data_IF_014822108497
#
_entry.id   IF_014822108497
#
_cell.length_a   1.000
_cell.length_b   1.000
_cell.length_c   1.000
_cell.angle_alpha   90.00
_cell.angle_beta   90.00
_cell.angle_gamma   90.00
#
_symmetry.space_group_name_H-M   'P 1'
#
loop_
_entity.id
_entity.type
_entity.pdbx_description
1 polymer ?
#
# COMPACT_ATOMS: atom_id res chain seq x y z
N UNK A 1 -3.09 19.26 -0.75
CA UNK A 1 -2.56 17.40 -0.81
C UNK A 1 -2.65 17.77 1.14
N UNK A 2 -2.92 16.08 1.44
CA UNK A 2 -3.57 15.74 2.72
C UNK A 2 -2.74 15.33 3.65
N UNK A 3 -2.24 16.12 4.84
CA UNK A 3 -0.81 15.18 5.36
C UNK A 3 -1.50 13.98 5.82
N UNK A 4 -2.65 13.71 6.44
CA UNK A 4 -2.75 12.54 6.91
C UNK A 4 -2.73 11.20 6.01
N UNK A 5 -2.59 11.62 4.51
CA UNK A 5 -2.37 10.18 3.78
C UNK A 5 -0.45 10.45 3.55
N UNK A 6 -0.11 11.20 4.02
CA UNK A 6 1.39 10.71 3.69
C UNK A 6 1.73 10.35 5.38
N UNK A 7 1.31 9.97 6.28
CA UNK A 7 1.39 9.12 7.42
C UNK A 7 0.77 7.83 7.63
N UNK A 8 0.07 7.68 6.61
CA UNK A 8 -1.53 6.54 6.69
C UNK A 8 -0.67 5.22 7.12
N UNK A 9 1.04 5.04 6.66
CA UNK A 9 1.36 3.81 7.27
C UNK A 9 2.66 3.87 8.34
N UNK A 10 2.88 5.21 8.66
CA UNK A 10 3.96 5.33 9.20
C UNK A 10 4.15 6.73 10.52
N UNK A 11 4.69 6.22 11.77
CA UNK A 11 4.98 5.19 12.18
C UNK A 11 3.06 4.37 12.47
N UNK A 12 3.26 3.37 12.10
CA UNK A 12 1.62 2.57 12.72
C UNK A 12 2.03 2.36 14.28
N UNK A 13 1.24 1.73 15.35
CA UNK A 13 0.89 1.26 16.42
C UNK A 13 0.79 -0.37 16.17
N UNK A 14 1.24 -1.48 17.30
CA UNK A 14 1.43 -2.23 16.78
C UNK A 14 0.28 -3.07 16.34
N UNK A 15 -1.54 -2.94 17.24
CA UNK A 15 -2.53 -3.19 16.42
C UNK A 15 -2.72 -2.53 15.11
N UNK A 16 -2.36 -1.49 15.16
CA UNK A 16 -2.54 -1.30 13.26
C UNK A 16 -1.85 -2.02 12.21
N UNK A 17 -0.45 -2.59 12.46
CA UNK A 17 0.19 -3.03 11.91
C UNK A 17 -0.25 -4.83 11.40
N UNK A 18 -0.53 -5.07 12.92
CA UNK A 18 -1.14 -6.65 12.72
C UNK A 18 -2.67 -6.20 11.45
N UNK A 19 -3.35 -5.26 12.02
CA UNK A 19 -4.45 -4.98 11.08
C UNK A 19 -4.38 -5.11 9.81
N UNK A 20 -3.24 -4.15 9.38
CA UNK A 20 -2.83 -4.51 8.10
C UNK A 20 -2.08 -5.13 7.65
N UNK A 21 -1.43 -6.29 8.39
CA UNK A 21 -1.10 -7.55 7.79
C UNK A 21 -2.17 -8.52 7.16
N UNK A 22 -3.01 -8.35 7.95
CA UNK A 22 -4.51 -9.28 8.03
C UNK A 22 -5.36 -8.69 6.27
N UNK A 23 -5.10 -7.54 6.47
CA UNK A 23 -5.98 -6.59 5.17
C UNK A 23 -5.08 -7.06 3.90
N UNK A 24 -3.86 -7.16 3.54
CA UNK A 24 -3.32 -7.24 2.61
C UNK A 24 -2.90 -8.62 2.13
N UNK A 25 -3.23 -9.53 3.13
CA UNK A 25 -3.66 -10.83 2.49
C UNK A 25 -4.88 -11.02 2.09
N UNK A 26 -5.72 -10.53 2.42
CA UNK A 26 -7.09 -10.91 1.81
C UNK A 26 -7.67 -11.09 0.21
N UNK A 27 -8.11 -11.77 -0.03
CA UNK A 27 -8.96 -12.00 -1.25
C UNK A 27 -8.84 -10.62 -2.06
N UNK A 28 -8.52 -10.20 -3.43
CA UNK A 28 -8.52 -9.16 -3.56
C UNK A 28 -9.93 -8.21 -3.71
N UNK A 29 -10.76 -8.78 -3.53
CA UNK A 29 -12.66 -8.08 -3.39
C UNK A 29 -12.47 -7.75 -1.97
N UNK A 30 -12.19 -8.16 -0.74
CA UNK A 30 -11.99 -7.98 0.52
C UNK A 30 -11.40 -6.92 0.68
N UNK A 31 -9.59 -7.31 0.45
CA UNK A 31 -8.75 -6.09 0.25
C UNK A 31 -9.02 -4.56 -0.35
N UNK A 32 -9.60 -4.61 -1.50
CA UNK A 32 -10.30 -3.58 -2.16
C UNK A 32 -11.53 -2.70 -1.19
N UNK A 33 -12.47 -3.52 -0.60
CA UNK A 33 -13.38 -2.93 -0.19
C UNK A 33 -12.82 -2.47 1.29
N UNK A 34 -11.87 -2.64 1.90
CA UNK A 34 -11.25 -1.97 3.08
C UNK A 34 -10.48 -1.28 3.03
N UNK A 35 -9.99 -1.05 1.72
CA UNK A 35 -9.22 0.27 1.27
C UNK A 35 -10.48 1.23 0.59
N UNK A 36 -11.61 0.71 0.28
CA UNK A 36 -12.58 1.51 0.04
C UNK A 36 -13.19 2.65 1.23
N UNK A 37 -13.36 1.54 2.33
CA UNK A 37 -13.85 2.41 3.89
C UNK A 37 -12.62 3.34 4.69
N UNK A 38 -11.42 2.88 4.10
CA UNK A 38 -9.97 3.36 4.89
C UNK A 38 -10.17 4.73 3.90
N UNK A 39 -10.26 5.19 2.59
CA UNK A 39 -10.59 6.21 1.85
C UNK A 39 -11.72 7.21 2.08
N UNK A 40 -12.69 6.60 2.58
CA UNK A 40 -13.58 7.39 2.98
C UNK A 40 -13.37 8.55 4.18
N UNK A 41 -12.62 7.81 5.23
CA UNK A 41 -11.91 8.54 6.17
C UNK A 41 -11.32 9.81 5.68
N UNK A 42 -10.71 10.04 4.49
CA UNK A 42 -9.92 11.14 3.64
C UNK A 42 -10.40 11.71 2.76
N UNK A 43 -12.11 11.89 2.87
CA UNK A 43 -12.89 12.69 2.11
C UNK A 43 -12.43 12.71 0.02
N UNK A 44 -11.89 11.18 0.19
CA UNK A 44 -11.53 10.83 -1.27
C UNK A 44 -12.02 9.39 -1.84
N UNK A 45 -12.38 9.30 -3.26
CA UNK A 45 -12.76 8.23 -4.24
C UNK A 45 -11.56 7.34 -4.73
N UNK A 46 -12.29 6.17 -4.31
CA UNK A 46 -10.93 5.12 -4.83
C UNK A 46 -11.71 4.68 -6.11
N UNK A 47 -10.74 4.57 -7.25
CA UNK A 47 -10.84 3.65 -8.50
C UNK A 47 -9.91 2.24 -8.29
N UNK A 48 -10.49 1.58 -9.11
CA UNK A 48 -9.25 0.08 -9.24
C UNK A 48 -9.31 0.02 -10.17
N UNK A 49 -7.62 0.30 -11.22
CA UNK A 49 -7.59 -0.49 -12.35
C UNK A 49 -6.63 -1.46 -12.69
N UNK A 50 -6.56 -2.53 -12.81
CA UNK A 50 -5.95 -4.05 -12.45
C UNK A 50 -5.24 -3.68 -10.88
N UNK A 51 -3.55 -3.95 -10.96
CA UNK A 51 -3.18 -4.12 -9.74
C UNK A 51 -2.67 -2.74 -9.09
N UNK A 52 -3.51 -1.92 -9.61
CA UNK A 52 -3.34 -0.33 -9.05
C UNK A 52 -4.44 0.38 -8.18
N UNK A 53 -4.99 0.70 -7.54
CA UNK A 53 -5.88 1.29 -6.51
C UNK A 53 -5.18 3.15 -6.26
N UNK A 54 -5.84 3.89 -6.80
CA UNK A 54 -6.23 5.16 -6.85
C UNK A 54 -6.90 5.93 -6.12
N UNK A 55 -6.37 6.76 -5.71
CA UNK A 55 -7.67 7.70 -4.83
C UNK A 55 -7.31 9.11 -4.82
N UNK A 56 -8.25 9.23 -5.23
CA UNK A 56 -8.67 10.61 -6.46
C UNK A 56 -9.47 11.70 -4.74
N UNK A 57 -8.39 12.95 -5.16
CA UNK A 57 -9.60 13.96 -3.76
C UNK A 57 -11.00 14.67 -4.57
N UNK A 58 -11.52 15.29 -4.02
CA UNK A 58 -12.77 16.41 -4.45
C UNK A 58 -12.73 16.73 -5.85
N UNK A 59 -11.54 17.47 -5.96
CA UNK A 59 -11.26 18.05 -7.42
C UNK A 59 -10.90 17.45 -7.98
N UNK A 60 -11.11 15.82 -8.33
CA UNK A 60 -10.07 14.72 -9.23
C UNK A 60 -8.82 14.70 -9.28
N UNK A 61 -8.35 15.55 -8.74
CA UNK A 61 -6.63 15.20 -8.57
C UNK A 61 -6.38 13.81 -8.11
N UNK A 62 -5.57 13.22 -8.46
CA UNK A 62 -4.77 11.90 -8.16
C UNK A 62 -4.15 12.64 -6.90
N UNK A 63 -4.39 11.93 -5.57
CA UNK A 63 -3.59 12.21 -4.23
C UNK A 63 -2.82 11.07 -3.82
N UNK A 64 -3.45 9.50 -4.62
CA UNK A 64 -2.22 8.38 -3.89
C UNK A 64 -2.20 7.00 -4.72
N UNK A 65 -1.34 6.95 -5.16
CA UNK A 65 -1.93 5.33 -5.45
C UNK A 65 -1.50 4.08 -4.42
N UNK A 66 -1.93 2.90 -4.95
CA UNK A 66 -1.90 1.88 -3.52
C UNK A 66 -1.37 0.76 -4.79
N UNK A 67 0.12 0.24 -4.72
CA UNK A 67 0.39 -0.87 -5.09
C UNK A 67 0.04 -2.17 -4.27
N UNK A 68 0.07 -3.67 -4.22
CA UNK A 68 -0.10 -4.75 -3.64
C UNK A 68 1.17 -5.65 -4.70
N UNK A 69 2.20 -6.19 -3.92
CA UNK A 69 3.03 -6.84 -4.92
C UNK A 69 3.10 -8.32 -4.09
N UNK A 70 2.31 -9.28 -4.57
CA UNK A 70 2.41 -10.49 -3.73
C UNK A 70 3.50 -11.42 -3.51
N UNK A 71 4.09 -11.31 -5.34
CA UNK A 71 5.36 -11.69 -5.23
C UNK A 71 6.34 -11.11 -5.79
N UNK A 72 7.86 -10.62 -5.38
CA UNK A 72 8.21 -9.64 -5.33
C UNK A 72 9.48 -10.17 -6.56
N UNK A 73 9.24 -11.59 -6.65
CA UNK A 73 9.98 -12.01 -7.95
C UNK A 73 9.47 -12.05 -8.94
N UNK A 74 8.24 -11.55 -9.16
CA UNK A 74 7.49 -10.70 -10.22
C UNK A 74 8.08 -9.89 -10.90
N UNK A 75 8.96 -9.64 -11.31
CA UNK A 75 10.03 -8.20 -11.60
C UNK A 75 8.99 -7.61 -12.43
N UNK A 76 7.97 -8.13 -13.67
CA UNK A 76 7.32 -7.38 -14.26
C UNK A 76 6.46 -6.34 -13.27
N UNK A 77 5.82 -7.36 -12.53
CA UNK A 77 4.80 -6.31 -11.44
C UNK A 77 5.62 -5.37 -10.80
N UNK A 78 6.68 -5.85 -9.98
CA UNK A 78 7.92 -4.58 -9.58
C UNK A 78 7.97 -3.13 -10.29
N UNK A 79 8.07 -3.74 -11.81
CA UNK A 79 8.65 -2.45 -12.45
C UNK A 79 7.06 -2.00 -13.15
N UNK A 80 6.02 -2.51 -13.63
CA UNK A 80 4.60 -1.82 -13.53
C UNK A 80 4.12 -0.55 -12.80
N UNK A 81 4.88 -0.90 -11.16
CA UNK A 81 4.64 0.29 -10.38
C UNK A 81 5.27 1.34 -10.68
N UNK A 82 6.85 1.12 -11.14
CA UNK A 82 7.26 2.23 -11.47
C UNK A 82 7.08 2.88 -12.67
N UNK A 83 6.65 2.28 -13.51
CA UNK A 83 6.13 2.87 -14.79
C UNK A 83 4.80 3.73 -14.20
N UNK A 84 3.70 2.68 -13.80
CA UNK A 84 2.63 3.71 -13.02
C UNK A 84 2.85 4.91 -12.74
N UNK A 85 4.02 5.12 -11.41
CA UNK A 85 4.22 6.13 -10.70
C UNK A 85 4.59 7.21 -12.13
N UNK A 86 5.50 7.14 -12.57
CA UNK A 86 6.43 7.65 -13.43
C UNK A 86 5.10 8.53 -14.85
N UNK A 87 4.13 8.04 -15.37
CA UNK A 87 3.23 8.16 -16.23
C UNK A 87 2.39 9.13 -15.60
N UNK A 88 2.66 8.92 -13.71
CA UNK A 88 1.18 9.61 -13.82
C UNK A 88 2.07 11.19 -12.99
N UNK A 89 0.86 11.97 -12.72
CA UNK A 89 0.94 13.38 -11.86
C UNK A 89 0.90 13.10 -10.03
N UNK A 90 0.83 11.56 -9.83
CA UNK A 90 0.30 11.52 -8.30
C UNK A 90 1.78 11.93 -7.69
N UNK A 91 1.41 12.65 -6.58
CA UNK A 91 2.66 12.89 -5.93
C UNK A 91 2.75 12.37 -4.74
N UNK A 92 2.75 11.03 -4.81
CA UNK A 92 2.65 9.64 -3.85
C UNK A 92 2.41 8.61 -4.42
N UNK A 93 2.89 7.46 -4.08
CA UNK A 93 2.66 5.93 -3.86
C UNK A 93 2.73 5.13 -2.75
N UNK A 94 2.34 4.33 -2.68
CA UNK A 94 2.78 3.13 -1.19
C UNK A 94 2.63 1.64 -2.05
N UNK A 95 3.84 1.22 -1.93
CA UNK A 95 3.77 -0.49 -2.22
C UNK A 95 3.62 -1.20 -1.45
N UNK A 96 2.67 -2.14 -1.01
CA UNK A 96 2.81 -3.58 -0.19
C UNK A 96 3.62 -4.63 -1.41
N UNK A 97 5.13 -4.57 -0.33
CA UNK A 97 5.67 -5.76 -0.54
C UNK A 97 5.79 -7.09 0.52
N UNK A 98 5.44 -8.24 -0.57
CA UNK A 98 5.76 -9.26 0.60
C UNK A 98 7.33 -9.45 0.86
N UNK A 99 7.73 -10.14 1.56
CA UNK A 99 8.72 -11.17 2.22
C UNK A 99 8.99 -12.25 1.66
N UNK A 100 9.31 -12.65 0.61
CA UNK A 100 9.52 -14.10 0.61
C UNK A 100 10.06 -14.97 1.58
N UNK A 101 9.78 -15.64 2.74
CA UNK A 101 10.89 -16.11 3.53
C UNK A 101 10.22 -16.83 4.97
N UNK A 102 10.43 -18.05 5.11
CA UNK A 102 10.29 -19.10 6.50
C UNK A 102 8.40 -19.29 6.79
N UNK A 103 7.72 -19.00 5.83
CA UNK A 103 6.14 -19.40 6.18
C UNK A 103 5.64 -17.79 6.78
N UNK A 104 6.24 -17.50 7.10
CA UNK A 104 5.22 -15.52 7.81
C UNK A 104 5.54 -14.97 6.62
N UNK A 105 3.90 -14.48 7.09
CA UNK A 105 3.37 -13.34 5.68
C UNK A 105 3.79 -12.62 6.37
N UNK A 106 4.67 -11.39 5.90
CA UNK A 106 5.64 -10.55 5.90
C UNK A 106 5.40 -9.76 5.45
N UNK A 107 4.83 -8.26 5.26
CA UNK A 107 4.70 -7.48 4.10
C UNK A 107 5.43 -5.85 4.77
N UNK A 108 6.39 -5.88 3.81
CA UNK A 108 7.04 -4.50 3.82
C UNK A 108 6.32 -3.36 3.35
N UNK A 109 5.97 -2.02 3.35
CA UNK A 109 5.35 -0.84 3.14
C UNK A 109 6.67 -0.10 2.98
N UNK A 110 6.66 0.45 1.12
CA UNK A 110 7.08 1.26 0.89
C UNK A 110 6.30 2.98 0.63
N UNK A 111 6.66 3.70 0.77
CA UNK A 111 6.49 4.84 0.35
C UNK A 111 7.65 5.21 -1.01
N UNK A 112 6.55 6.48 -2.23
CA UNK A 112 7.20 5.72 -3.39
C UNK A 112 7.12 7.46 -3.93
N UNK A 113 7.74 7.97 -4.88
CA UNK A 113 7.02 8.99 -5.25
C UNK A 113 7.87 9.05 -7.20
N UNK A 114 7.40 9.68 -7.61
CA UNK A 114 8.22 10.41 -9.19
C UNK A 114 9.18 10.65 -9.18
N UNK A 115 9.81 11.33 -8.10
CA UNK A 115 11.21 12.21 -8.13
C UNK A 115 12.26 11.02 -7.39
N UNK A 116 11.88 9.75 -7.49
CA UNK A 116 12.72 8.34 -7.29
C UNK A 116 12.92 8.61 -5.70
N UNK A 117 11.89 8.84 -4.89
CA UNK A 117 11.87 8.90 -3.41
C UNK A 117 11.55 7.71 -3.17
N UNK A 118 12.44 6.63 -2.26
CA UNK A 118 11.94 5.25 -1.60
C UNK A 118 11.99 4.95 -0.39
N UNK A 119 10.97 5.42 0.14
CA UNK A 119 11.21 4.97 1.73
C UNK A 119 10.55 4.06 2.04
N UNK A 120 11.42 3.33 3.28
CA UNK A 120 11.26 2.16 3.91
C UNK A 120 10.06 2.65 5.09
N UNK A 121 8.99 2.59 5.35
CA UNK A 121 7.46 3.14 5.94
C UNK A 121 7.50 2.28 7.20
N UNK A 122 7.12 0.89 6.71
CA UNK A 122 7.06 -0.34 8.18
C UNK A 122 6.55 -1.51 7.77
N UNK A 123 6.74 -3.10 8.39
CA UNK A 123 7.16 -3.90 8.14
C UNK A 123 6.06 -4.52 8.93
N UNK A 124 4.83 -5.30 8.40
CA UNK A 124 3.50 -5.76 8.95
C UNK A 124 3.94 -7.34 8.91
N UNK A 125 3.64 -8.02 9.94
CA UNK A 125 3.73 -9.40 10.40
C UNK A 125 1.75 -9.97 10.57
N UNK A 126 1.91 -11.13 9.04
CA UNK A 126 0.67 -12.05 9.24
C UNK A 126 0.16 -12.64 10.60
N UNK A 127 -0.72 -13.26 10.96
CA UNK A 127 -1.25 -13.71 12.38
C UNK A 127 -0.25 -15.32 12.17
N UNK A 128 0.43 -15.45 13.39
CA UNK A 128 1.30 -16.48 13.96
C UNK A 128 2.75 -16.17 13.82
N UNK A 129 2.78 -14.90 13.64
CA UNK A 129 4.61 -14.32 13.37
C UNK A 129 4.65 -14.08 14.58
N UNK A 130 4.87 -14.39 15.67
CA UNK A 130 5.16 -13.75 17.19
C UNK A 130 6.30 -14.37 17.12
N UNK A 131 7.38 -13.59 17.01
CA UNK A 131 8.65 -12.95 17.25
C UNK A 131 8.29 -12.75 18.84
N UNK A 132 8.91 -13.47 19.55
CA UNK A 132 8.71 -13.25 21.04
C UNK A 132 9.79 -11.55 21.19
N UNK A 133 9.00 -11.44 22.61
CA UNK A 133 9.54 -9.76 22.93
C UNK A 133 10.68 -10.68 23.78
#
# INVERSE_FOLDING_TARGET
MRPGLYRMFYPLKKSEERKWAEIVQLPEQDYLSHLREKVEQFDCRQENNGDTVSWFGKAGNLELMLFRIPDPGNLSAVRAVYDAIADSNCPMAYAFVNQRGDNIAAWDVFQLSRLSYLCHCNRFFGPGSDCGD
#
